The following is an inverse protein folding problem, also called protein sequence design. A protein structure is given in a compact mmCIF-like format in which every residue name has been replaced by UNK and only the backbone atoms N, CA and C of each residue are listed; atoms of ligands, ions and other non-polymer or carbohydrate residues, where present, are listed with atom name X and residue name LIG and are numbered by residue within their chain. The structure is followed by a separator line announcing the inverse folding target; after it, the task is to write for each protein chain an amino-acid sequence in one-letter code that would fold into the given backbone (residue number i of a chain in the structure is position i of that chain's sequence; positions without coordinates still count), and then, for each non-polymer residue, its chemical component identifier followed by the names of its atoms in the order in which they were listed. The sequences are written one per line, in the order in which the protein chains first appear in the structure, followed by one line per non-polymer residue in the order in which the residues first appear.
data_IF_083973445686
#
_entry.id   IF_083973445686
#
_cell.length_a   1.000
_cell.length_b   1.000
_cell.length_c   1.000
_cell.angle_alpha   90.00
_cell.angle_beta   90.00
_cell.angle_gamma   90.00
#
_symmetry.space_group_name_H-M   'P 1'
#
loop_
_entity.id
_entity.type
_entity.pdbx_description
1 polymer ?
#
# COMPACT_ATOMS: atom_id res chain seq x y z
N UNK A 1 -27.10 -22.86 121.53
CA UNK A 1 -27.47 -22.04 120.44
C UNK A 1 -26.14 -21.62 119.97
N UNK A 2 -24.94 -21.99 120.08
CA UNK A 2 -23.69 -21.44 118.83
C UNK A 2 -23.86 -22.21 117.28
N UNK A 3 -24.41 -23.80 117.32
CA UNK A 3 -24.79 -24.11 116.10
C UNK A 3 -25.51 -23.08 115.54
N UNK A 4 -26.63 -22.60 115.63
CA UNK A 4 -27.87 -22.02 114.79
C UNK A 4 -27.37 -21.00 114.37
N UNK A 5 -26.33 -19.97 114.84
CA UNK A 5 -25.31 -18.88 114.44
C UNK A 5 -24.65 -18.84 113.18
N UNK A 6 -23.72 -20.12 113.34
CA UNK A 6 -23.07 -20.56 112.51
C UNK A 6 -23.90 -20.86 110.85
N UNK A 7 -24.94 -21.57 110.94
CA UNK A 7 -25.70 -21.88 109.60
C UNK A 7 -26.64 -20.50 109.25
N UNK A 8 -26.83 -19.73 109.58
CA UNK A 8 -27.28 -18.52 109.33
C UNK A 8 -26.53 -17.54 108.85
N UNK A 9 -25.26 -17.63 108.86
CA UNK A 9 -24.19 -17.07 108.51
C UNK A 9 -24.05 -17.70 107.03
N UNK A 10 -23.55 -18.76 107.12
CA UNK A 10 -23.71 -19.75 105.72
C UNK A 10 -24.42 -19.85 104.77
N UNK A 11 -25.60 -19.56 105.09
CA UNK A 11 -27.20 -19.35 104.21
C UNK A 11 -26.93 -17.71 103.69
N UNK A 12 -26.90 -17.10 104.17
CA UNK A 12 -26.64 -15.85 103.68
C UNK A 12 -25.50 -15.50 102.64
N UNK A 13 -24.26 -16.25 103.02
CA UNK A 13 -23.47 -16.59 101.75
C UNK A 13 -23.65 -16.99 100.33
N UNK A 14 -24.70 -18.50 100.76
CA UNK A 14 -25.29 -18.94 99.77
C UNK A 14 -26.87 -18.32 98.65
N UNK A 15 -26.86 -17.59 99.00
CA UNK A 15 -28.07 -16.21 97.91
C UNK A 15 -27.22 -15.74 97.16
N UNK A 16 -26.11 -15.65 96.80
CA UNK A 16 -25.40 -15.24 95.65
C UNK A 16 -24.68 -16.73 94.70
N UNK A 17 -25.12 -16.75 93.62
CA UNK A 17 -24.14 -17.84 92.72
C UNK A 17 -23.08 -17.45 93.07
N UNK A 18 -22.21 -18.48 93.24
CA UNK A 18 -20.66 -18.22 93.50
C UNK A 18 -19.98 -17.66 91.92
N UNK A 19 -20.56 -17.86 90.90
CA UNK A 19 -19.74 -17.60 90.03
C UNK A 19 -19.87 -15.78 89.66
N UNK A 20 -21.11 -15.26 90.02
CA UNK A 20 -21.63 -14.13 89.79
C UNK A 20 -21.52 -13.25 90.81
N UNK A 21 -20.24 -13.16 91.78
CA UNK A 21 -19.90 -12.17 92.76
C UNK A 21 -18.96 -10.66 92.12
N UNK A 22 -19.82 -9.84 92.29
CA UNK A 22 -19.79 -8.66 91.93
C UNK A 22 -17.98 -8.30 92.15
N UNK A 23 -17.31 -8.50 93.15
CA UNK A 23 -15.87 -8.18 93.64
C UNK A 23 -14.83 -8.64 92.69
N UNK A 24 -14.91 -10.28 91.55
CA UNK A 24 -14.12 -10.64 90.55
C UNK A 24 -14.63 -9.65 89.11
N UNK A 25 -15.54 -9.24 88.68
CA UNK A 25 -15.57 -8.45 87.38
C UNK A 25 -14.52 -7.45 87.09
N UNK A 26 -14.38 -6.65 88.05
CA UNK A 26 -13.59 -5.37 87.49
C UNK A 26 -12.58 -5.96 87.48
N UNK A 27 -11.48 -6.65 87.95
CA UNK A 27 -10.39 -7.63 87.14
C UNK A 27 -10.66 -8.51 85.67
N UNK A 28 -11.42 -9.07 86.16
CA UNK A 28 -11.51 -10.00 84.81
C UNK A 28 -11.97 -8.26 83.76
N UNK A 29 -12.23 -7.24 83.87
CA UNK A 29 -12.99 -6.42 82.92
C UNK A 29 -11.64 -5.36 82.40
N UNK A 30 -10.34 -5.54 83.46
CA UNK A 30 -8.86 -4.48 83.11
C UNK A 30 -8.52 -6.08 82.37
N UNK A 31 -8.39 -6.84 82.80
CA UNK A 31 -7.70 -8.22 81.59
C UNK A 31 -8.68 -7.85 80.07
N UNK A 32 -10.02 -7.68 80.12
CA UNK A 32 -10.28 -7.91 78.55
C UNK A 32 -10.18 -6.78 77.75
N UNK A 33 -9.98 -5.59 78.64
CA UNK A 33 -9.43 -4.14 78.08
C UNK A 33 -8.16 -4.04 77.55
N UNK A 34 -7.31 -5.16 78.56
CA UNK A 34 -5.99 -5.03 77.85
C UNK A 34 -5.75 -5.77 76.84
N UNK A 35 -6.02 -7.19 76.89
CA UNK A 35 -6.59 -8.06 75.68
C UNK A 35 -6.95 -7.45 74.58
N UNK A 36 -8.10 -6.94 74.33
CA UNK A 36 -8.98 -6.16 73.36
C UNK A 36 -7.68 -5.09 73.02
N UNK A 37 -7.75 -4.25 73.68
CA UNK A 37 -6.40 -2.96 73.38
C UNK A 37 -5.19 -2.97 72.56
N UNK A 38 -4.68 -4.78 73.37
CA UNK A 38 -3.44 -5.16 72.59
C UNK A 38 -3.73 -5.90 71.41
N UNK A 39 -4.91 -6.49 70.80
CA UNK A 39 -5.76 -6.76 69.26
C UNK A 39 -5.98 -5.89 68.95
N UNK A 40 -6.52 -4.51 69.13
CA UNK A 40 -6.78 -3.28 68.29
C UNK A 40 -5.95 -2.69 67.86
N UNK A 41 -4.68 -2.81 68.63
CA UNK A 41 -3.29 -2.16 68.48
C UNK A 41 -2.85 -3.02 67.11
N UNK A 42 -2.92 -4.91 67.23
CA UNK A 42 -2.24 -5.47 66.23
C UNK A 42 -3.18 -5.31 64.69
N UNK A 43 -4.47 -5.47 65.10
CA UNK A 43 -5.14 -4.84 63.95
C UNK A 43 -4.68 -3.81 63.15
N UNK A 44 -5.47 -3.00 63.91
CA UNK A 44 -5.01 -1.27 63.60
C UNK A 44 -3.39 -0.92 62.50
N UNK A 45 -2.38 -1.67 63.35
CA UNK A 45 -0.98 -1.31 63.23
C UNK A 45 -0.24 -1.98 62.39
N UNK A 46 -0.65 -3.44 62.03
CA UNK A 46 -0.09 -4.63 60.88
C UNK A 46 -0.62 -5.07 60.26
N UNK A 47 -2.14 -5.26 60.17
CA UNK A 47 -3.38 -6.33 60.19
C UNK A 47 -3.79 -5.78 58.49
N UNK A 48 -4.51 -4.42 59.60
CA UNK A 48 -4.95 -3.09 57.99
C UNK A 48 -3.95 -2.56 57.11
N UNK A 49 -2.94 -2.39 57.82
CA UNK A 49 -1.97 -2.00 57.04
C UNK A 49 -1.14 -2.62 55.76
N UNK A 50 -1.08 -3.83 55.81
CA UNK A 50 -0.46 -4.72 55.33
C UNK A 50 -1.92 -5.21 54.22
N UNK A 51 -3.14 -5.46 54.63
CA UNK A 51 -4.24 -5.98 53.24
C UNK A 51 -4.25 -4.27 52.71
N UNK A 52 -4.55 -2.76 53.15
CA UNK A 52 -4.52 -1.94 52.19
C UNK A 52 -3.53 -1.79 51.51
N UNK A 53 -1.71 -1.98 51.36
CA UNK A 53 -0.84 -2.44 50.43
C UNK A 53 -0.96 -3.49 49.76
N UNK A 54 -1.33 -4.45 49.69
CA UNK A 54 -1.75 -5.35 48.83
C UNK A 54 -3.21 -4.72 47.69
N UNK A 55 -3.94 -3.88 48.06
CA UNK A 55 -4.77 -3.75 47.69
C UNK A 55 -4.68 -2.54 46.54
N UNK A 56 -4.24 -1.49 47.03
CA UNK A 56 -3.37 -0.21 46.21
C UNK A 56 -2.25 -1.29 45.49
N UNK A 57 -1.51 -2.08 45.91
CA UNK A 57 -0.44 -2.64 44.90
C UNK A 57 -1.30 -3.01 43.34
N UNK A 58 -2.32 -3.82 44.06
CA UNK A 58 -3.06 -4.25 42.92
C UNK A 58 -3.94 -3.16 41.68
N UNK A 59 -4.48 -2.23 42.82
CA UNK A 59 -5.24 -1.14 42.12
C UNK A 59 -3.78 -0.51 41.17
N UNK A 60 -2.87 -0.27 41.67
CA UNK A 60 -1.57 0.75 40.89
C UNK A 60 -1.33 -0.45 39.94
N UNK A 61 -0.84 -1.78 39.87
CA UNK A 61 -0.42 -2.48 38.92
C UNK A 61 -1.81 -2.64 37.87
N UNK A 62 -3.13 -2.64 38.14
CA UNK A 62 -4.16 -2.86 36.58
C UNK A 62 -4.23 -1.55 36.36
N UNK A 63 -3.91 -0.73 37.12
CA UNK A 63 -3.85 0.97 36.00
C UNK A 63 -2.94 1.41 35.28
N UNK A 64 -1.48 0.94 35.98
CA UNK A 64 -0.34 0.40 34.54
C UNK A 64 -0.68 0.02 33.90
N UNK A 65 -1.31 -1.54 33.89
CA UNK A 65 -1.21 -1.92 32.91
C UNK A 65 -2.06 -1.99 31.74
N UNK A 66 -3.53 -0.99 32.01
CA UNK A 66 -4.50 -0.50 31.48
C UNK A 66 -3.65 0.45 30.69
N UNK A 67 -3.33 1.85 31.02
CA UNK A 67 -2.60 2.78 30.89
C UNK A 67 -1.51 2.04 29.47
N UNK A 68 -0.13 1.16 30.08
CA UNK A 68 0.26 0.55 28.98
C UNK A 68 0.02 -0.34 28.02
N UNK A 69 -1.54 -0.70 28.10
CA UNK A 69 -2.48 -1.45 27.22
C UNK A 69 -2.55 -0.36 25.75
N UNK A 70 -3.61 0.57 26.50
CA UNK A 70 -3.92 2.08 25.73
C UNK A 70 -2.86 2.61 24.73
N UNK A 71 -1.21 2.70 25.34
CA UNK A 71 -0.44 3.49 24.66
C UNK A 71 -0.10 2.27 23.78
N UNK A 72 0.34 1.23 23.75
CA UNK A 72 0.09 -0.01 22.77
C UNK A 72 -0.94 -0.10 21.64
N UNK A 73 -1.77 -0.01 22.42
CA UNK A 73 -3.07 0.19 21.25
C UNK A 73 -2.90 1.24 19.67
N UNK A 74 -2.43 2.21 20.62
CA UNK A 74 -2.38 3.48 19.96
C UNK A 74 -1.35 3.65 19.24
N UNK A 75 0.00 3.21 19.74
CA UNK A 75 1.27 2.98 19.00
C UNK A 75 0.71 2.00 17.39
N UNK A 76 -0.34 0.33 18.19
CA UNK A 76 -0.25 0.16 16.96
C UNK A 76 -1.56 0.64 16.19
N UNK A 77 -2.44 1.07 16.10
CA UNK A 77 -3.33 2.15 15.48
C UNK A 77 -2.45 3.00 14.65
N UNK A 78 -1.56 3.70 15.14
CA UNK A 78 -0.83 4.74 14.11
C UNK A 78 0.27 4.05 13.64
N UNK A 79 0.82 3.03 13.89
CA UNK A 79 1.72 1.82 13.00
C UNK A 79 1.01 1.50 11.64
N UNK A 80 -0.25 1.36 12.01
CA UNK A 80 -1.08 0.65 11.21
C UNK A 80 -1.96 1.71 9.73
N UNK A 81 -2.21 2.91 10.41
CA UNK A 81 -2.52 4.33 9.52
C UNK A 81 -0.99 4.48 9.05
N UNK A 82 0.55 3.91 9.18
CA UNK A 82 1.20 4.60 8.52
C UNK A 82 1.18 3.90 7.62
N UNK A 83 1.32 2.21 7.72
CA UNK A 83 1.58 1.40 6.88
C UNK A 83 0.57 1.47 5.66
N UNK A 84 -0.70 1.87 5.90
CA UNK A 84 -2.01 1.88 4.92
C UNK A 84 -1.44 3.41 4.23
N UNK A 85 -0.64 4.40 4.57
CA UNK A 85 -0.62 5.58 3.34
C UNK A 85 0.69 5.04 2.99
N UNK A 86 1.79 4.30 4.01
CA UNK A 86 2.27 3.70 2.95
C UNK A 86 2.32 2.83 1.53
N UNK A 87 1.09 2.09 1.77
CA UNK A 87 1.02 1.20 0.60
C UNK A 87 0.00 1.86 0.01
N UNK A 88 -0.87 3.27 0.26
CA UNK A 88 -1.37 3.99 -1.10
C UNK A 88 -0.82 5.08 -1.53
N UNK A 89 0.52 5.52 -0.96
CA UNK A 89 1.84 6.34 -1.60
C UNK A 89 2.46 4.97 -2.67
N UNK A 90 2.95 3.65 -2.57
CA UNK A 90 3.72 2.91 -3.38
C UNK A 90 3.07 2.87 -4.44
N UNK A 91 1.12 2.57 -4.23
CA UNK A 91 0.25 2.12 -5.38
C UNK A 91 -0.11 3.58 -6.14
N UNK A 92 -0.28 4.85 -5.79
CA UNK A 92 0.17 6.21 -6.59
C UNK A 92 1.24 6.45 -7.18
N UNK A 93 2.90 5.95 -6.66
CA UNK A 93 3.82 6.15 -7.42
C UNK A 93 4.22 5.06 -8.01
N UNK A 94 3.37 3.41 -8.41
CA UNK A 94 3.36 2.92 -9.59
C UNK A 94 2.74 3.12 -10.35
N UNK A 95 1.54 3.83 -10.35
CA UNK A 95 0.67 4.54 -11.36
C UNK A 95 1.16 5.82 -11.69
N UNK A 96 1.82 6.63 -11.50
CA UNK A 96 2.70 7.61 -11.54
C UNK A 96 3.71 6.82 -12.84
N UNK A 97 4.72 6.01 -12.57
CA UNK A 97 5.70 5.19 -12.93
C UNK A 97 4.94 4.58 -14.36
N UNK A 98 4.08 4.76 -14.21
CA UNK A 98 2.90 3.63 -15.50
C UNK A 98 2.68 4.43 -16.38
N UNK A 99 1.83 5.34 -16.15
CA UNK A 99 1.84 6.59 -17.11
C UNK A 99 2.96 7.51 -17.64
N UNK A 100 4.07 7.67 -16.59
CA UNK A 100 5.12 8.01 -17.76
C UNK A 100 5.55 7.41 -18.69
N UNK A 101 5.86 6.14 -18.07
CA UNK A 101 6.63 4.96 -19.05
C UNK A 101 5.48 5.26 -20.60
N UNK A 102 4.36 4.86 -20.50
CA UNK A 102 3.16 4.97 -21.67
C UNK A 102 3.47 6.15 -22.38
N UNK A 103 3.32 7.46 -21.33
CA UNK A 103 3.85 8.84 -22.24
C UNK A 103 4.84 8.82 -22.82
N UNK A 104 6.12 8.23 -22.07
CA UNK A 104 7.49 8.23 -23.24
C UNK A 104 7.05 7.52 -24.49
N UNK A 105 6.84 6.02 -24.43
CA UNK A 105 6.52 5.04 -25.10
C UNK A 105 6.01 5.84 -26.44
N UNK A 106 4.32 6.24 -26.33
CA UNK A 106 3.88 6.90 -26.90
C UNK A 106 4.98 7.80 -27.81
N UNK A 107 5.24 8.93 -26.88
CA UNK A 107 6.44 9.66 -27.76
C UNK A 107 7.62 9.40 -28.85
N UNK A 108 7.88 8.35 -28.26
CA UNK A 108 9.18 7.38 -28.82
C UNK A 108 8.24 6.90 -30.41
N UNK A 109 7.33 6.48 -30.42
CA UNK A 109 6.37 5.71 -31.17
C UNK A 109 5.90 6.87 -31.95
N UNK A 110 5.93 8.13 -32.11
CA UNK A 110 4.97 9.16 -33.29
C UNK A 110 6.62 9.46 -33.37
N UNK A 111 7.67 9.70 -32.59
CA UNK A 111 9.15 10.47 -33.26
C UNK A 111 9.53 9.11 -34.33
N UNK A 112 9.45 7.61 -34.36
CA UNK A 112 9.84 6.63 -34.73
C UNK A 112 9.24 6.52 -36.22
N UNK A 113 7.46 6.78 -36.27
CA UNK A 113 6.78 6.41 -36.95
C UNK A 113 7.20 7.99 -38.29
N UNK A 114 7.04 9.03 -37.16
CA UNK A 114 7.29 10.44 -38.47
C UNK A 114 8.27 10.03 -38.76
N UNK A 115 10.03 9.51 -38.35
CA UNK A 115 10.81 8.87 -39.39
C UNK A 115 10.55 8.07 -40.50
N UNK A 116 9.88 7.26 -39.78
CA UNK A 116 9.44 5.98 -41.26
C UNK A 116 9.17 6.71 -42.00
N UNK A 117 7.83 7.51 -41.18
CA UNK A 117 7.01 8.31 -42.93
C UNK A 117 7.67 8.99 -43.91
N UNK A 118 8.96 10.17 -43.05
CA UNK A 118 9.96 10.53 -43.81
C UNK A 118 11.14 9.76 -45.20
N UNK A 119 11.15 8.80 -44.30
CA UNK A 119 11.60 7.89 -45.19
C UNK A 119 11.10 7.12 -46.47
N UNK A 120 9.97 6.53 -46.19
CA UNK A 120 8.95 5.92 -46.90
C UNK A 120 8.77 7.44 -48.17
N UNK A 121 8.34 8.41 -47.77
CA UNK A 121 8.49 9.38 -48.80
C UNK A 121 9.48 9.62 -49.65
N UNK A 122 10.46 9.78 -49.18
CA UNK A 122 11.89 9.81 -50.15
C UNK A 122 12.05 8.95 -50.78
N UNK A 123 11.66 7.35 -50.35
CA UNK A 123 11.89 6.34 -51.20
C UNK A 123 10.97 6.17 -52.52
N UNK A 124 9.85 6.32 -52.12
CA UNK A 124 8.68 7.20 -53.07
C UNK A 124 8.91 8.11 -54.32
N UNK A 125 9.74 9.16 -53.96
CA UNK A 125 10.07 10.00 -54.61
C UNK A 125 11.31 9.53 -55.41
N UNK A 126 12.06 8.59 -55.06
CA UNK A 126 13.40 8.34 -56.02
C UNK A 126 12.82 7.06 -56.70
N UNK A 127 11.89 6.28 -56.38
CA UNK A 127 11.05 5.52 -57.32
C UNK A 127 10.71 6.02 -58.16
N UNK A 128 9.65 7.22 -57.80
CA UNK A 128 9.03 7.82 -59.05
C UNK A 128 9.98 8.40 -60.04
N UNK A 129 10.96 9.19 -59.60
CA UNK A 129 12.21 9.51 -60.52
C UNK A 129 12.72 8.60 -61.59
N UNK A 130 13.43 7.56 -60.68
CA UNK A 130 13.65 6.01 -61.54
C UNK A 130 12.51 5.99 -62.28
N UNK A 131 11.21 5.70 -62.42
CA UNK A 131 10.43 5.20 -63.04
C UNK A 131 10.23 6.02 -64.14
N UNK A 132 10.24 7.35 -64.04
CA UNK A 132 9.65 8.48 -65.01
C UNK A 132 11.36 8.37 -65.79
N UNK A 133 12.55 8.06 -65.38
CA UNK A 133 13.55 8.27 -66.36
C UNK A 133 13.31 6.94 -66.99
N UNK A 134 13.42 5.89 -66.63
CA UNK A 134 13.24 4.20 -67.66
C UNK A 134 11.81 4.57 -68.79
N UNK A 135 11.04 5.31 -68.12
CA UNK A 135 9.83 5.20 -68.84
C UNK A 135 10.54 6.32 -70.21
N UNK A 136 10.96 7.53 -69.99
CA UNK A 136 11.81 8.36 -71.09
C UNK A 136 12.56 7.38 -71.92
N UNK A 137 13.16 6.91 -71.37
CA UNK A 137 14.39 6.25 -71.70
C UNK A 137 13.61 4.91 -72.79
N UNK A 138 12.93 4.36 -71.94
CA UNK A 138 11.97 3.08 -73.23
C UNK A 138 11.50 3.86 -74.34
N UNK A 139 10.67 4.92 -74.52
CA UNK A 139 9.80 5.96 -75.36
C UNK A 139 11.24 5.98 -76.54
N UNK A 140 12.37 6.34 -76.02
CA UNK A 140 13.14 7.22 -76.86
C UNK A 140 13.77 5.56 -77.80
N UNK A 141 14.12 4.55 -77.24
CA UNK A 141 14.21 3.15 -77.80
C UNK A 141 13.00 2.22 -78.38
N UNK A 142 11.62 3.48 -77.93
CA UNK A 142 10.83 2.75 -79.24
C UNK A 142 10.69 3.44 -80.52
N UNK A 143 11.27 5.08 -80.28
CA UNK A 143 11.79 5.91 -81.70
C UNK A 143 12.27 4.94 -82.57
N UNK A 144 13.66 4.54 -82.25
CA UNK A 144 14.96 4.15 -82.78
C UNK A 144 14.29 2.82 -83.22
N UNK A 145 13.29 1.33 -82.71
CA UNK A 145 12.72 0.27 -83.14
C UNK A 145 11.98 0.34 -83.91
N UNK A 146 11.06 1.98 -84.09
CA UNK A 146 10.11 2.12 -85.12
C UNK A 146 10.90 2.47 -86.39
N UNK A 147 11.49 3.30 -86.27
CA UNK A 147 12.35 3.55 -87.70
C UNK A 147 12.86 2.86 -87.85
N UNK A 148 13.64 1.50 -87.09
CA UNK A 148 14.35 0.52 -87.93
C UNK A 148 13.47 -0.35 -88.25
N UNK A 149 12.15 -0.69 -87.86
CA UNK A 149 11.01 -1.51 -88.48
C UNK A 149 10.28 -1.25 -89.40
N UNK A 150 9.83 0.27 -89.22
CA UNK A 150 9.91 1.05 -91.19
C UNK A 150 10.86 0.62 -92.10
N UNK A 151 12.12 0.83 -91.46
CA UNK A 151 13.41 0.45 -92.56
C UNK A 151 13.08 -1.08 -93.65
N UNK A 152 13.16 -1.85 -92.04
CA UNK A 152 13.08 -3.02 -92.51
C UNK A 152 11.79 -3.32 -93.25
N UNK A 153 10.45 -2.66 -93.14
CA UNK A 153 9.88 -2.83 -93.94
C UNK A 153 9.70 -2.42 -95.41
N UNK A 154 9.88 -1.18 -95.49
CA UNK A 154 10.47 -0.72 -96.84
C UNK A 154 11.88 -0.90 -97.29
N UNK A 155 12.25 -1.89 -97.22
CA UNK A 155 13.33 -3.03 -97.77
C UNK A 155 13.06 -3.99 -98.35
N UNK A 156 11.79 -4.68 -97.51
CA UNK A 156 11.33 -5.41 -97.95
C UNK A 156 10.11 -5.59 -99.33
N UNK A 157 9.97 -4.03 -99.39
CA UNK A 157 8.79 -3.77 -100.75
C UNK A 157 10.14 -2.90 -101.76
N UNK A 158 11.35 -3.17 -101.83
CA UNK A 158 12.24 -2.88 -102.87
C UNK A 158 12.38 -1.38 -102.28
N UNK A 159 11.82 -0.39 -101.75
CA UNK A 159 11.81 0.88 -101.77
C UNK A 159 12.25 1.64 -100.54
N UNK A 160 13.40 2.54 -100.83
CA UNK A 160 14.59 3.06 -100.16
C UNK A 160 13.99 4.67 -99.68
N UNK A 161 14.08 4.70 -98.36
CA UNK A 161 13.67 5.93 -98.11
C UNK A 161 14.78 6.64 -97.06
N UNK A 162 15.57 7.99 -97.36
CA UNK A 162 16.40 8.81 -95.77
C UNK A 162 16.20 8.48 -94.94
N UNK A 163 16.69 7.89 -93.62
CA UNK A 163 17.02 7.96 -92.45
C UNK A 163 16.60 9.37 -92.04
N UNK A 164 16.79 10.17 -92.80
CA UNK A 164 15.84 11.44 -92.10
C UNK A 164 14.29 11.92 -92.32
N UNK A 165 14.17 11.25 -93.43
CA UNK A 165 12.76 11.53 -93.81
C UNK A 165 12.12 10.06 -92.57
N UNK A 166 12.48 9.10 -92.57
CA UNK A 166 11.78 8.29 -91.92
C UNK A 166 11.78 8.22 -90.15
N UNK A 167 13.18 9.09 -89.39
CA UNK A 167 12.86 9.70 -88.55
C UNK A 167 11.57 10.98 -88.12
N UNK A 168 11.67 11.62 -89.74
CA UNK A 168 10.85 12.66 -89.55
C UNK A 168 9.16 11.68 -89.21
N UNK A 169 9.07 11.20 -90.34
CA UNK A 169 7.36 10.59 -90.39
C UNK A 169 6.82 10.04 -88.64
N UNK A 170 8.13 8.89 -88.62
CA UNK A 170 7.91 8.03 -87.00
C UNK A 170 7.50 9.12 -85.88
N UNK A 171 8.53 10.22 -85.64
CA UNK A 171 8.14 11.83 -85.17
C UNK A 171 6.78 12.07 -85.24
N UNK A 172 6.27 12.15 -86.51
CA UNK A 172 5.07 12.76 -86.76
C UNK A 172 3.90 12.01 -86.27
N UNK A 173 3.89 11.07 -86.33
CA UNK A 173 2.95 9.50 -86.21
C UNK A 173 2.96 9.60 -84.78
N UNK A 174 4.33 9.81 -84.03
CA UNK A 174 3.72 9.88 -82.00
C UNK A 174 3.65 10.84 -81.58
N UNK A 175 3.54 12.11 -82.04
CA UNK A 175 3.07 13.55 -81.82
C UNK A 175 1.42 13.51 -82.14
N UNK A 176 1.19 12.84 -83.37
CA UNK A 176 -0.74 12.40 -83.37
C UNK A 176 -1.86 11.77 -82.39
N UNK A 177 -0.35 10.32 -81.67
CA UNK A 177 -1.31 9.68 -81.41
C UNK A 177 -1.43 9.52 -79.48
#
# INVERSE_FOLDING_TARGET
MIIAAEAAKDAEKAASFAPFDPWHFPSQIFWLVVLFGTLYIVLSRIILPRIGSTLERRESTIASDLDEAARLNEEAVDAQKAVDVSIAKAHAKARETADKARGKIDKEIATETAKVDAEVDKKLAEAETRISALRADAMQNVEGIAVDAAASVLGKFGSKATDANLKAAVKTALEEG
#
